data_IF_684703050473
#
_entry.id   IF_684703050473
#
_cell.length_a   1.000
_cell.length_b   1.000
_cell.length_c   1.000
_cell.angle_alpha   90.00
_cell.angle_beta   90.00
_cell.angle_gamma   90.00
#
_symmetry.space_group_name_H-M   'P 1'
#
loop_
_entity.id
_entity.type
_entity.pdbx_description
1 polymer ?
#
# COMPACT_ATOMS: atom_id res chain seq x y z
N UNK A 1 -2.10 -29.50 18.64
CA UNK A 1 -3.11 -28.36 18.26
C UNK A 1 -2.37 -27.10 17.80
N UNK A 2 -2.38 -27.49 16.87
CA UNK A 2 -1.15 -26.07 15.82
C UNK A 2 -2.39 -24.78 15.68
N UNK A 3 -2.10 -23.58 16.20
CA UNK A 3 -2.89 -22.38 15.66
C UNK A 3 -2.02 -21.80 14.55
N UNK A 4 -2.30 -22.38 13.54
CA UNK A 4 -2.39 -21.97 12.27
C UNK A 4 -2.77 -20.27 12.29
N UNK A 5 -2.14 -19.31 12.55
CA UNK A 5 -2.29 -17.79 12.44
C UNK A 5 -3.13 -17.99 11.04
N UNK A 6 -3.84 -17.57 10.58
CA UNK A 6 -4.15 -17.22 9.03
C UNK A 6 -3.46 -15.88 8.50
N UNK A 7 -2.42 -15.74 7.96
CA UNK A 7 -1.74 -14.95 7.28
C UNK A 7 -2.62 -13.20 7.10
N UNK A 8 -2.50 -12.16 6.78
CA UNK A 8 -2.81 -11.12 6.47
C UNK A 8 -3.73 -11.19 5.02
N UNK A 9 -5.21 -10.98 4.95
CA UNK A 9 -6.16 -10.94 3.53
C UNK A 9 -5.85 -9.55 3.34
N UNK A 10 -5.47 -8.72 4.37
CA UNK A 10 -5.61 -7.26 3.66
C UNK A 10 -4.83 -6.19 4.88
N UNK A 11 -4.29 -5.33 4.14
CA UNK A 11 -3.35 -4.15 4.70
C UNK A 11 -4.01 -2.91 4.56
N UNK A 12 -4.38 -2.14 5.14
CA UNK A 12 -4.50 -0.27 4.73
C UNK A 12 -3.38 0.14 5.18
N UNK A 13 -2.53 0.89 3.92
CA UNK A 13 -1.70 1.32 4.23
C UNK A 13 -1.56 2.67 4.12
N UNK A 14 -0.73 3.38 4.86
CA UNK A 14 -0.86 4.69 5.43
C UNK A 14 0.49 5.32 4.17
N UNK A 15 -0.19 6.97 3.96
CA UNK A 15 0.88 7.66 2.93
C UNK A 15 0.10 9.17 2.92
N UNK A 16 0.98 10.00 2.59
CA UNK A 16 0.76 11.56 2.49
C UNK A 16 0.09 11.90 0.95
N UNK A 17 0.35 10.60 -0.10
CA UNK A 17 -0.39 11.13 -1.43
C UNK A 17 -0.24 9.80 -1.57
N UNK A 18 -1.04 9.68 -2.82
CA UNK A 18 -1.45 8.50 -3.61
C UNK A 18 -2.05 8.75 -5.18
N UNK A 19 -1.93 7.62 -5.71
CA UNK A 19 -2.13 8.33 -6.91
C UNK A 19 -3.36 6.60 -7.21
N UNK A 20 -3.86 6.58 -9.09
CA UNK A 20 -4.99 5.61 -9.20
C UNK A 20 -4.45 4.34 -9.55
N UNK A 21 -3.21 4.69 -10.09
CA UNK A 21 -2.33 3.85 -10.63
C UNK A 21 -1.77 2.73 -9.57
N UNK A 22 -1.66 3.17 -8.27
CA UNK A 22 -1.25 2.31 -7.28
C UNK A 22 0.13 3.25 -6.43
N UNK A 23 0.46 4.21 -6.68
CA UNK A 23 1.61 5.02 -6.35
C UNK A 23 1.37 5.36 -4.82
N UNK A 24 2.72 5.43 -4.10
CA UNK A 24 2.09 6.13 -2.89
C UNK A 24 3.37 6.70 -2.26
N UNK A 25 3.56 8.00 -1.60
CA UNK A 25 4.27 8.93 -0.94
C UNK A 25 4.19 8.41 0.35
N UNK A 26 5.01 7.57 0.99
CA UNK A 26 5.15 7.70 2.41
C UNK A 26 5.77 9.14 3.22
N UNK A 27 6.57 9.08 4.52
CA UNK A 27 7.01 10.03 5.41
C UNK A 27 8.27 10.01 4.96
N UNK A 28 8.68 9.43 4.17
CA UNK A 28 10.31 9.24 3.90
C UNK A 28 11.15 8.08 4.83
N UNK A 29 10.59 7.25 5.40
CA UNK A 29 11.09 6.32 6.48
C UNK A 29 11.16 4.77 5.44
N UNK A 30 10.90 4.66 4.72
CA UNK A 30 10.79 3.56 3.30
C UNK A 30 10.40 1.95 3.88
N UNK A 31 9.70 1.95 5.42
CA UNK A 31 9.11 1.10 6.18
C UNK A 31 7.96 0.20 5.76
N UNK A 32 7.41 0.73 4.84
CA UNK A 32 6.21 -0.03 4.24
C UNK A 32 6.96 -0.48 3.17
N UNK A 33 7.35 0.08 2.27
CA UNK A 33 8.53 -0.28 0.90
C UNK A 33 8.89 -1.45 1.67
N UNK A 34 9.70 -1.76 2.43
CA UNK A 34 10.41 -2.60 2.74
C UNK A 34 9.31 -3.87 2.99
N UNK A 35 8.20 -3.71 3.65
CA UNK A 35 7.38 -4.63 4.42
C UNK A 35 6.61 -4.98 3.11
N UNK A 36 6.35 -4.38 2.59
CA UNK A 36 4.98 -4.86 0.86
C UNK A 36 6.20 -5.97 -0.12
N UNK A 37 7.30 -5.54 0.04
CA UNK A 37 8.07 -6.49 -0.47
C UNK A 37 8.81 -8.25 0.25
N UNK A 38 8.23 -7.68 1.35
CA UNK A 38 8.43 -8.82 1.90
C UNK A 38 7.17 -9.50 2.01
N UNK A 39 5.91 -9.09 1.99
CA UNK A 39 4.36 -9.40 2.42
C UNK A 39 4.63 -10.62 0.96
N UNK A 40 5.18 -9.69 -0.80
CA UNK A 40 4.87 -9.82 -1.79
C UNK A 40 5.79 -11.35 -2.06
N UNK A 41 6.64 -11.80 -1.66
CA UNK A 41 7.52 -13.06 -1.83
C UNK A 41 6.89 -13.93 -0.84
N UNK A 42 5.79 -13.75 -0.35
CA UNK A 42 4.73 -15.15 0.13
C UNK A 42 3.96 -15.40 -0.94
N UNK A 43 3.91 -16.11 -1.15
CA UNK A 43 2.56 -17.45 -2.10
C UNK A 43 1.14 -16.56 -2.07
N UNK A 44 0.60 -15.99 -1.65
CA UNK A 44 -0.51 -15.26 -1.03
C UNK A 44 -0.66 -13.92 -0.14
N UNK A 45 -0.01 -12.72 -0.80
CA UNK A 45 0.39 -11.74 -0.41
C UNK A 45 -1.11 -10.95 0.35
N UNK A 46 -1.46 -10.33 1.34
CA UNK A 46 -2.42 -9.61 1.58
C UNK A 46 -2.52 -8.98 -0.04
N UNK A 47 -4.17 -8.12 0.16
CA UNK A 47 -3.94 -6.72 -0.77
C UNK A 47 -3.72 -5.97 0.08
N UNK A 48 -3.24 -5.04 -0.50
CA UNK A 48 -2.70 -3.44 0.45
C UNK A 48 -3.42 -2.63 -0.39
N UNK A 49 -4.69 -1.68 0.49
CA UNK A 49 -5.41 -0.71 0.18
C UNK A 49 -4.99 0.63 0.74
N UNK A 50 -5.08 1.74 0.03
CA UNK A 50 -4.84 3.53 0.82
C UNK A 50 -6.15 3.54 1.12
N UNK A 51 -6.97 4.26 2.15
CA UNK A 51 -7.59 4.81 2.45
C UNK A 51 -7.19 6.58 2.90
N UNK A 52 -8.02 7.35 1.96
CA UNK A 52 -7.43 8.45 1.66
C UNK A 52 -8.48 9.50 1.51
N UNK A 53 -7.84 11.22 1.87
CA UNK A 53 -8.99 12.11 1.49
C UNK A 53 -8.64 12.48 -0.18
N UNK A 54 -9.93 12.57 -0.99
CA UNK A 54 -9.46 13.38 -2.24
C UNK A 54 -8.43 14.04 -2.95
N UNK A 55 -7.66 15.00 -1.72
CA UNK A 55 -6.75 15.89 -1.63
C UNK A 55 -5.63 15.23 -2.18
N UNK A 56 -5.32 14.00 -1.40
CA UNK A 56 -4.23 13.06 -1.34
C UNK A 56 -4.48 12.49 -2.35
N UNK A 57 -5.34 12.27 -3.59
CA UNK A 57 -5.25 11.45 -4.58
C UNK A 57 -4.79 12.26 -5.97
N UNK A 58 -3.88 12.42 -6.41
CA UNK A 58 -3.27 12.51 -7.57
C UNK A 58 -3.48 11.96 -8.57
N UNK A 59 -2.94 12.21 -9.94
CA UNK A 59 -2.95 11.31 -11.48
C UNK A 59 -1.52 10.92 -11.13
N UNK A 60 -0.61 11.35 -10.84
CA UNK A 60 0.82 10.47 -10.58
C UNK A 60 1.30 11.34 -9.51
N UNK A 61 2.38 9.95 -8.78
CA UNK A 61 3.28 10.31 -7.84
C UNK A 61 4.06 10.30 -7.75
N UNK A 62 5.46 11.00 -7.15
CA UNK A 62 7.22 10.90 -7.49
C UNK A 62 7.23 8.98 -7.25
N UNK A 63 7.90 8.22 -7.68
CA UNK A 63 8.30 6.86 -7.27
C UNK A 63 9.69 6.70 -7.91
N UNK A 64 10.80 5.82 -6.67
CA UNK A 64 11.74 4.96 -7.52
C UNK A 64 11.03 3.58 -7.77
N UNK A 65 12.84 3.08 -8.23
CA UNK A 65 12.99 1.38 -8.61
C UNK A 65 12.23 0.97 -7.31
N UNK A 66 12.85 1.08 -6.03
CA UNK A 66 12.48 0.45 -4.75
C UNK A 66 10.72 0.97 -4.02
N UNK A 67 10.39 1.74 -4.72
CA UNK A 67 9.16 2.07 -4.08
C UNK A 67 7.78 0.62 -4.51
N UNK A 68 7.17 0.47 -3.05
CA UNK A 68 6.14 -1.02 -3.69
C UNK A 68 4.55 0.16 -4.42
N UNK A 69 4.72 -0.26 -5.44
CA UNK A 69 3.07 0.22 -5.75
C UNK A 69 1.88 -0.84 -4.00
N UNK A 70 0.73 -0.01 -4.03
CA UNK A 70 -0.09 -0.50 -3.31
C UNK A 70 -1.47 -1.11 -4.26
N UNK A 71 -2.40 -2.46 -4.34
CA UNK A 71 -3.01 -2.74 -5.30
C UNK A 71 -4.40 -1.61 -5.82
N UNK A 72 -4.70 -0.92 -4.61
CA UNK A 72 -5.74 0.69 -4.81
C UNK A 72 -5.96 1.74 -3.39
N UNK A 73 -6.34 2.37 -4.11
CA UNK A 73 -6.78 3.42 -3.33
C UNK A 73 -8.16 3.76 -2.99
N UNK A 74 -8.89 3.57 -2.22
CA UNK A 74 -10.37 4.19 -1.41
C UNK A 74 -10.63 5.62 -1.36
N UNK A 75 -10.79 6.49 -1.51
CA UNK A 75 -11.11 7.84 -1.17
C UNK A 75 -12.42 8.33 -1.56
N UNK A 76 -13.18 9.58 -1.00
CA UNK A 76 -14.21 9.86 -1.05
C UNK A 76 -14.40 10.67 -2.20
N UNK A 77 -15.22 10.11 -3.21
CA UNK A 77 -15.39 11.09 -4.80
C UNK A 77 -16.68 12.12 -4.33
N UNK A 78 -16.94 13.49 -4.57
CA UNK A 78 -17.66 14.06 -4.42
C UNK A 78 -18.84 13.95 -5.70
#
# INVERSE_FOLDING_TARGET
>A
MRILFPGLDLIIAPGVAFSKSGGRVGHGGGYYDKYITNLRANPNPPKIIAVAFNCQVMEEVPMNELDQRIDGVIYADD
#
